data_IF_003697881935
#
_entry.id   IF_003697881935
#
_cell.length_a   1.000
_cell.length_b   1.000
_cell.length_c   1.000
_cell.angle_alpha   90.00
_cell.angle_beta   90.00
_cell.angle_gamma   90.00
#
_symmetry.space_group_name_H-M   'P 1'
#
loop_
_entity.id
_entity.type
_entity.pdbx_description
1 polymer ?
#
# COMPACT_ATOMS: atom_id res chain seq x y z
N UNK A 1 -38.03 45.49 31.78
CA UNK A 1 -36.25 44.17 32.37
C UNK A 1 -37.09 43.22 31.54
N UNK A 2 -35.85 43.47 30.18
CA UNK A 2 -35.67 43.22 28.89
C UNK A 2 -34.98 41.40 29.45
N UNK A 3 -35.67 39.96 29.37
CA UNK A 3 -35.15 38.86 29.42
C UNK A 3 -34.64 38.26 27.93
N UNK A 4 -33.84 38.15 27.56
CA UNK A 4 -33.05 37.68 25.78
C UNK A 4 -33.32 36.61 26.03
N UNK A 5 -33.81 35.86 25.51
CA UNK A 5 -33.33 34.54 25.14
C UNK A 5 -32.46 34.39 24.08
N UNK A 6 -31.25 33.88 24.52
CA UNK A 6 -30.31 33.71 23.08
C UNK A 6 -30.55 31.83 23.14
N UNK A 7 -30.63 31.22 21.74
CA UNK A 7 -31.02 30.15 21.32
C UNK A 7 -29.60 30.42 20.49
N UNK A 8 -29.17 29.60 21.12
CA UNK A 8 -27.71 29.00 20.42
C UNK A 8 -27.83 27.81 20.04
N UNK A 9 -28.18 28.00 18.33
CA UNK A 9 -28.24 26.65 17.59
C UNK A 9 -27.10 26.15 17.08
N UNK A 10 -26.53 25.54 17.61
CA UNK A 10 -25.28 24.68 17.70
C UNK A 10 -25.57 24.31 16.23
N UNK A 11 -25.32 24.23 14.79
CA UNK A 11 -25.47 24.15 13.50
C UNK A 11 -24.29 22.69 13.23
N UNK A 12 -24.44 21.88 14.16
CA UNK A 12 -23.40 20.74 13.58
C UNK A 12 -23.30 20.30 12.15
N UNK A 13 -22.76 20.83 11.42
CA UNK A 13 -22.54 20.47 9.83
C UNK A 13 -21.77 19.01 9.86
N UNK A 14 -22.54 18.17 9.63
CA UNK A 14 -22.03 17.07 9.95
C UNK A 14 -21.87 16.72 7.91
N UNK A 15 -20.64 17.46 7.51
CA UNK A 15 -19.70 16.83 6.43
C UNK A 15 -20.19 15.28 6.53
N UNK A 16 -20.23 14.59 6.12
CA UNK A 16 -19.82 13.68 6.00
C UNK A 16 -19.41 13.23 4.62
N UNK A 17 -18.04 13.33 5.20
CA UNK A 17 -16.87 12.70 4.04
C UNK A 17 -16.97 11.63 3.59
N UNK A 18 -18.06 11.06 2.66
CA UNK A 18 -17.93 10.02 1.61
C UNK A 18 -16.95 10.29 1.11
N UNK A 19 -15.30 10.34 1.21
CA UNK A 19 -14.27 10.20 0.31
C UNK A 19 -14.31 8.81 -0.28
N UNK A 20 -15.67 8.55 -1.36
CA UNK A 20 -15.48 7.27 -1.79
C UNK A 20 -14.09 7.47 -2.62
N UNK A 21 -13.79 6.44 -3.79
CA UNK A 21 -12.43 6.59 -4.53
C UNK A 21 -12.90 7.65 -5.86
N UNK A 22 -14.04 7.71 -5.85
CA UNK A 22 -14.73 8.34 -7.58
C UNK A 22 -14.38 9.48 -7.77
N UNK A 23 -14.08 10.56 -6.65
CA UNK A 23 -13.29 11.63 -6.68
C UNK A 23 -11.25 12.45 -6.79
N UNK A 24 -10.77 10.40 -6.73
CA UNK A 24 -9.52 10.92 -6.83
C UNK A 24 -8.82 10.44 -8.17
N UNK A 25 -7.86 11.56 -8.45
CA UNK A 25 -7.18 11.00 -9.82
C UNK A 25 -6.41 9.96 -9.50
N UNK A 26 -6.36 8.61 -10.33
CA UNK A 26 -5.56 7.98 -10.94
C UNK A 26 -3.98 8.40 -10.38
N UNK A 27 -3.21 7.76 -9.77
CA UNK A 27 -1.95 8.05 -10.00
C UNK A 27 -0.99 7.25 -10.38
N UNK A 28 -1.03 5.88 -9.66
CA UNK A 28 -0.68 4.60 -10.07
C UNK A 28 -1.61 3.37 -10.46
N UNK A 29 -1.34 3.18 -11.35
CA UNK A 29 -1.89 1.04 -11.50
C UNK A 29 -0.78 0.76 -12.14
N UNK A 30 -0.61 -0.41 -11.91
CA UNK A 30 0.66 -1.67 -12.61
C UNK A 30 -0.29 -2.78 -12.17
N UNK A 31 -0.56 -3.87 -13.88
CA UNK A 31 -0.87 -4.79 -13.83
C UNK A 31 0.11 -5.85 -14.39
N UNK A 32 1.48 -5.48 -14.16
CA UNK A 32 2.34 -5.83 -14.43
C UNK A 32 2.67 -6.22 -15.97
N UNK A 33 1.72 -5.96 -16.70
CA UNK A 33 2.11 -6.71 -18.41
C UNK A 33 3.17 -5.70 -19.02
N UNK A 34 3.78 -4.90 -18.02
CA UNK A 34 5.23 -4.05 -18.94
C UNK A 34 6.27 -4.91 -17.86
N UNK A 35 5.87 -5.14 -17.14
CA UNK A 35 7.23 -5.67 -16.38
C UNK A 35 7.38 -5.03 -14.93
N UNK A 36 8.65 -4.74 -14.00
CA UNK A 36 8.71 -4.13 -12.61
C UNK A 36 9.23 -3.17 -12.83
N UNK A 37 9.16 -2.48 -13.57
CA UNK A 37 10.42 -1.77 -14.09
C UNK A 37 10.10 -0.51 -13.04
N UNK A 38 8.78 0.40 -12.59
CA UNK A 38 8.50 0.74 -11.68
C UNK A 38 8.62 0.48 -10.23
N UNK A 39 8.86 -0.51 -10.04
CA UNK A 39 9.47 -1.09 -8.29
C UNK A 39 10.67 -1.06 -8.37
N UNK A 40 11.03 -0.59 -6.86
CA UNK A 40 12.25 -0.83 -6.50
C UNK A 40 12.22 -2.10 -5.08
N UNK A 41 13.10 -2.62 -5.65
CA UNK A 41 13.28 -3.62 -4.28
C UNK A 41 14.00 -3.76 -3.66
N UNK A 42 14.06 -4.14 -2.34
CA UNK A 42 15.32 -4.61 -1.42
C UNK A 42 16.09 -5.02 -2.08
N UNK A 43 15.92 -6.78 -2.99
CA UNK A 43 17.15 -7.10 -3.48
C UNK A 43 16.28 -7.46 -4.64
N UNK A 44 16.15 -7.16 -5.93
CA UNK A 44 15.70 -7.99 -7.04
C UNK A 44 16.00 -9.33 -7.42
N UNK A 45 17.05 -9.98 -7.20
CA UNK A 45 16.78 -11.19 -7.17
C UNK A 45 15.66 -12.34 -6.96
N UNK A 46 15.29 -11.61 -5.94
CA UNK A 46 14.26 -12.44 -5.13
C UNK A 46 12.67 -11.79 -5.86
N UNK A 47 12.66 -11.09 -6.62
CA UNK A 47 11.54 -10.74 -7.19
C UNK A 47 11.61 -11.33 -8.73
N UNK A 48 10.01 -11.50 -9.58
CA UNK A 48 10.13 -12.03 -10.62
C UNK A 48 8.62 -11.55 -10.98
N UNK A 49 8.16 -11.36 -12.37
CA UNK A 49 6.92 -11.50 -12.90
C UNK A 49 6.36 -12.85 -13.18
N UNK A 50 5.38 -13.22 -12.78
CA UNK A 50 5.10 -14.39 -13.07
C UNK A 50 3.62 -14.88 -14.00
N UNK A 51 3.04 -15.57 -13.94
CA UNK A 51 1.72 -15.86 -14.88
C UNK A 51 0.73 -16.60 -13.84
N UNK A 52 -0.15 -15.63 -13.20
CA UNK A 52 -1.10 -16.24 -12.05
C UNK A 52 -2.08 -17.38 -12.88
N UNK A 53 -2.74 -17.63 -11.82
CA UNK A 53 -3.94 -18.74 -12.23
C UNK A 53 -4.95 -18.26 -13.27
N UNK A 54 -5.08 -16.97 -12.58
CA UNK A 54 -6.42 -16.73 -13.46
C UNK A 54 -6.11 -15.46 -14.83
N UNK A 55 -4.95 -15.53 -15.03
CA UNK A 55 -4.41 -15.28 -16.20
C UNK A 55 -4.13 -14.18 -16.42
N UNK A 56 -3.86 -13.56 -15.06
CA UNK A 56 -2.97 -11.99 -15.52
C UNK A 56 -1.77 -12.66 -14.47
N UNK A 57 -1.01 -11.39 -15.05
CA UNK A 57 0.53 -10.94 -14.32
C UNK A 57 0.53 -10.55 -12.84
N UNK A 58 1.22 -11.06 -12.01
CA UNK A 58 1.76 -10.51 -10.99
C UNK A 58 3.17 -10.53 -10.47
N UNK A 59 3.73 -9.51 -9.06
CA UNK A 59 4.74 -9.39 -9.06
C UNK A 59 5.07 -10.44 -8.12
N UNK A 60 5.94 -11.51 -8.02
CA UNK A 60 6.22 -12.57 -7.08
C UNK A 60 7.64 -12.49 -6.31
N UNK A 61 7.38 -12.41 -5.02
CA UNK A 61 8.55 -12.64 -4.08
C UNK A 61 8.35 -14.17 -3.98
N UNK A 62 9.44 -14.65 -4.47
CA UNK A 62 9.90 -16.18 -5.17
C UNK A 62 11.39 -16.68 -4.30
N UNK A 63 11.92 -16.24 -3.36
CA UNK A 63 13.25 -16.50 -3.26
C UNK A 63 13.29 -16.49 -1.60
N UNK A 64 13.15 -17.27 -0.79
CA UNK A 64 13.14 -17.02 0.96
C UNK A 64 14.01 -16.05 1.18
N UNK A 65 15.63 -16.36 0.77
CA UNK A 65 16.60 -15.67 0.77
C UNK A 65 17.13 -14.16 0.46
N UNK A 66 17.59 -13.57 0.79
CA UNK A 66 17.66 -12.13 0.39
C UNK A 66 19.06 -11.77 0.41
N UNK A 67 19.68 -11.53 -0.03
CA UNK A 67 21.04 -10.73 -0.21
C UNK A 67 21.47 -9.58 0.71
N UNK A 68 20.11 -8.83 0.79
CA UNK A 68 19.70 -7.62 1.78
C UNK A 68 19.85 -7.75 2.89
N UNK A 69 20.76 -6.66 3.98
CA UNK A 69 21.11 -6.82 5.55
C UNK A 69 20.39 -5.11 5.76
N UNK A 70 18.76 -5.67 6.56
CA UNK A 70 18.28 -4.63 6.62
C UNK A 70 18.67 -3.96 8.51
N UNK A 71 18.99 -2.43 8.61
CA UNK A 71 19.70 -2.57 9.84
C UNK A 71 18.50 -2.50 10.73
N UNK A 72 17.57 -3.50 11.12
CA UNK A 72 16.45 -3.75 11.95
C UNK A 72 16.25 -5.53 11.97
N UNK A 73 15.68 -5.98 12.65
CA UNK A 73 15.62 -7.51 12.16
C UNK A 73 14.88 -8.06 11.07
N UNK A 74 13.52 -7.19 10.76
CA UNK A 74 13.22 -7.58 9.43
C UNK A 74 12.81 -5.62 8.93
N UNK A 75 12.17 -5.58 7.81
CA UNK A 75 12.30 -6.59 6.63
C UNK A 75 13.47 -6.82 5.85
N UNK A 76 13.35 -8.49 5.29
CA UNK A 76 13.97 -9.05 4.30
C UNK A 76 13.79 -8.15 2.63
N UNK A 77 12.61 -8.49 2.72
CA UNK A 77 11.92 -8.13 0.88
C UNK A 77 10.90 -7.19 1.20
N UNK A 78 10.94 -6.12 0.54
CA UNK A 78 9.67 -5.41 0.19
C UNK A 78 10.04 -4.66 -1.43
N UNK A 79 8.84 -4.66 -1.93
CA UNK A 79 9.04 -3.64 -3.67
C UNK A 79 8.24 -2.38 -3.28
N UNK A 80 8.83 -1.60 -3.45
CA UNK A 80 8.58 0.01 -3.26
C UNK A 80 8.34 0.44 -4.48
N UNK A 81 6.87 1.41 -5.42
CA UNK A 81 6.98 2.41 -6.52
C UNK A 81 7.42 3.40 -5.94
N UNK A 82 8.19 3.42 -7.22
CA UNK A 82 9.60 4.44 -7.53
C UNK A 82 8.48 5.91 -7.79
N UNK A 83 9.13 6.82 -7.44
CA UNK A 83 8.81 8.01 -8.24
C UNK A 83 7.52 8.54 -7.68
N UNK A 84 6.87 7.94 -6.20
CA UNK A 84 5.08 8.38 -6.15
C UNK A 84 5.19 8.26 -4.63
N UNK A 85 4.92 9.73 -3.95
CA UNK A 85 4.55 10.65 -2.96
C UNK A 85 3.28 10.64 -2.68
N UNK A 86 2.39 10.28 -1.61
CA UNK A 86 1.14 10.30 -1.84
C UNK A 86 0.95 10.78 -0.28
N UNK A 87 -0.48 11.34 -0.11
CA UNK A 87 -0.96 11.62 1.51
C UNK A 87 -2.25 10.49 1.59
N UNK A 88 -3.18 11.40 1.70
CA UNK A 88 -4.70 10.62 1.62
C UNK A 88 -4.79 9.74 0.06
N UNK A 89 -4.84 8.54 0.15
CA UNK A 89 -5.25 7.63 -1.31
C UNK A 89 -6.31 6.62 -1.05
N UNK A 90 -7.08 6.12 -1.90
CA UNK A 90 -7.26 4.93 -1.86
C UNK A 90 -6.33 4.24 -2.83
N UNK A 91 -6.31 2.75 -1.89
CA UNK A 91 -5.68 1.75 -2.58
C UNK A 91 -6.13 0.33 -2.86
N UNK A 92 -6.33 0.13 -4.23
CA UNK A 92 -7.06 -0.96 -4.64
C UNK A 92 -5.89 -2.10 -4.79
N UNK A 93 -5.79 -3.34 -4.28
CA UNK A 93 -4.89 -4.09 -4.99
C UNK A 93 -5.32 -5.88 -4.64
N UNK A 94 -4.96 -6.82 -5.24
CA UNK A 94 -5.34 -8.31 -5.63
C UNK A 94 -3.62 -8.46 -4.62
N UNK A 95 -3.92 -9.28 -3.63
CA UNK A 95 -2.86 -9.97 -3.20
C UNK A 95 -2.83 -11.55 -2.58
N UNK A 96 -1.70 -12.05 -2.88
CA UNK A 96 -1.88 -13.63 -2.65
C UNK A 96 -0.82 -14.22 -2.00
N UNK A 97 -1.36 -14.49 -0.77
CA UNK A 97 -0.29 -15.70 0.17
C UNK A 97 -0.27 -17.29 -0.45
N UNK A 98 1.48 -17.84 -1.13
CA UNK A 98 1.54 -18.82 -2.03
C UNK A 98 2.15 -19.62 -0.97
N UNK A 99 2.04 -19.41 0.46
CA UNK A 99 2.60 -20.59 0.72
C UNK A 99 2.24 -20.53 2.67
N UNK A 100 2.10 -21.90 3.19
CA UNK A 100 1.46 -22.83 3.68
C UNK A 100 1.16 -21.96 4.86
N UNK A 101 0.24 -21.89 5.83
CA UNK A 101 0.07 -21.01 7.22
C UNK A 101 0.66 -21.88 8.03
N UNK A 102 1.70 -20.69 8.79
CA UNK A 102 2.05 -20.77 10.29
C UNK A 102 2.86 -19.43 10.85
N UNK A 103 2.75 -19.56 12.03
CA UNK A 103 2.87 -18.40 12.71
C UNK A 103 3.73 -17.37 12.36
N UNK A 104 3.67 -15.69 12.20
CA UNK A 104 4.51 -14.63 11.81
C UNK A 104 4.76 -14.78 10.27
N UNK A 105 3.52 -15.14 9.65
CA UNK A 105 3.46 -15.06 8.54
C UNK A 105 2.35 -14.15 7.70
N UNK A 106 3.36 -12.90 7.59
CA UNK A 106 2.73 -11.89 7.09
C UNK A 106 3.17 -11.23 5.72
N UNK A 107 1.52 -11.00 4.81
CA UNK A 107 1.82 -10.67 3.30
C UNK A 107 1.57 -8.89 4.00
N UNK A 108 2.19 -7.80 4.02
CA UNK A 108 2.27 -6.45 4.82
C UNK A 108 1.87 -5.45 3.14
N UNK A 109 1.48 -4.76 3.58
CA UNK A 109 1.20 -3.50 2.92
C UNK A 109 1.97 -2.58 3.47
N UNK A 110 3.21 -1.18 3.25
CA UNK A 110 3.71 -0.47 3.99
C UNK A 110 3.34 0.88 3.16
N UNK A 111 3.06 2.05 4.23
CA UNK A 111 2.88 3.56 3.38
C UNK A 111 3.63 4.27 4.37
N UNK A 112 4.37 5.42 3.82
CA UNK A 112 4.96 6.14 4.05
C UNK A 112 6.38 5.97 4.50
N UNK A 113 7.21 5.18 3.65
CA UNK A 113 8.31 4.43 3.92
C UNK A 113 9.26 6.08 3.44
N UNK A 114 10.38 5.96 4.49
CA UNK A 114 10.93 6.96 4.36
C UNK A 114 12.70 6.70 3.77
N UNK A 115 13.30 5.54 4.68
CA UNK A 115 14.59 4.65 4.27
C UNK A 115 14.35 3.13 5.34
N UNK A 116 15.58 2.29 5.18
CA UNK A 116 15.60 0.78 5.44
C UNK A 116 15.66 1.37 6.53
N UNK A 117 15.98 2.08 7.52
CA UNK A 117 16.04 2.44 9.13
C UNK A 117 14.19 2.88 9.60
N UNK A 118 13.48 3.70 8.90
CA UNK A 118 12.56 4.04 9.36
C UNK A 118 10.93 3.80 8.34
#
# INVERSE_FOLDING_TARGET
MFRVLFLSVLALSMFGYSHGADNLPLLFEDNFAKGSDRWAFSDSSCWKIVDSKDGFKALSQFKKNSGFKPPHRSPYHFALVKDLSVGDFVLETKMLSTIKDYNHRDLCLFFGYQDPAH
#
